data_IF_764257690020
#
_entry.id   IF_764257690020
#
_cell.length_a   1.000
_cell.length_b   1.000
_cell.length_c   1.000
_cell.angle_alpha   90.00
_cell.angle_beta   90.00
_cell.angle_gamma   90.00
#
_symmetry.space_group_name_H-M   'P 1'
#
loop_
_entity.id
_entity.type
_entity.pdbx_description
1 polymer ?
#
# COMPACT_ATOMS: atom_id res chain seq x y z
N UNK A 1 -0.68 9.94 -0.66
CA UNK A 1 -1.59 10.65 0.38
C UNK A 1 -2.04 11.53 -0.29
N UNK A 2 -1.53 12.10 -0.55
CA UNK A 2 -2.17 14.01 -1.04
C UNK A 2 -3.33 13.99 -1.79
N UNK A 3 -3.03 13.30 -2.33
CA UNK A 3 -4.39 12.91 -3.64
C UNK A 3 -5.70 11.81 -2.74
N UNK A 4 -5.66 10.94 -1.80
CA UNK A 4 -6.22 10.13 -0.68
C UNK A 4 -6.92 11.41 -0.19
N UNK A 5 -6.41 12.27 0.68
CA UNK A 5 -6.39 13.49 1.55
C UNK A 5 -7.37 14.35 0.39
N UNK A 6 -7.28 15.02 -0.33
CA UNK A 6 -7.99 15.38 -1.75
C UNK A 6 -9.52 15.05 -1.58
N UNK A 7 -9.32 13.83 -2.34
CA UNK A 7 -11.33 13.40 -2.23
C UNK A 7 -11.37 13.22 -0.85
N UNK A 8 -11.03 12.81 0.18
CA UNK A 8 -11.42 13.20 1.87
C UNK A 8 -11.84 14.62 1.94
N UNK A 9 -11.84 15.92 1.43
CA UNK A 9 -11.70 17.30 1.48
C UNK A 9 -13.00 17.06 0.49
N UNK A 10 -13.20 16.79 -0.67
CA UNK A 10 -13.82 16.45 -1.48
C UNK A 10 -15.49 16.07 -1.17
N UNK A 11 -15.54 14.99 -0.11
CA UNK A 11 -16.38 14.17 0.48
C UNK A 11 -17.08 14.96 1.48
N UNK A 12 -15.96 15.07 2.07
CA UNK A 12 -16.19 15.78 3.55
C UNK A 12 -17.44 17.25 3.23
N UNK A 13 -17.06 17.83 2.28
CA UNK A 13 -17.73 19.46 1.63
C UNK A 13 -18.88 18.85 1.03
N UNK A 14 -18.70 18.25 0.31
CA UNK A 14 -20.24 17.34 -0.18
C UNK A 14 -21.19 16.99 0.65
N UNK A 15 -20.45 16.05 1.47
CA UNK A 15 -21.77 15.77 2.72
C UNK A 15 -21.85 16.71 4.11
N UNK A 16 -21.21 17.99 3.50
CA UNK A 16 -21.01 18.84 5.00
C UNK A 16 -20.51 18.35 6.40
N UNK A 17 -19.69 17.62 6.56
CA UNK A 17 -18.75 17.16 7.30
C UNK A 17 -18.18 18.05 7.89
N UNK A 18 -17.80 18.05 9.06
CA UNK A 18 -16.94 19.30 10.00
C UNK A 18 -15.87 18.87 10.49
N UNK A 19 -15.45 17.40 10.50
CA UNK A 19 -14.36 17.08 10.30
C UNK A 19 -13.64 16.07 9.31
N UNK A 20 -12.10 15.07 9.14
CA UNK A 20 -11.60 14.35 8.30
C UNK A 20 -11.38 13.69 9.77
N UNK A 21 -11.16 12.16 9.46
CA UNK A 21 -9.90 11.51 10.44
C UNK A 21 -8.95 10.63 9.64
N UNK A 22 -8.28 9.89 10.33
CA UNK A 22 -6.94 9.00 9.79
C UNK A 22 -6.55 8.03 10.83
N UNK A 23 -6.44 7.02 10.73
CA UNK A 23 -5.33 5.94 10.96
C UNK A 23 -3.91 6.21 10.94
N UNK A 24 -3.81 7.10 10.36
CA UNK A 24 -2.23 6.97 10.36
C UNK A 24 -1.51 7.20 11.64
N UNK A 25 -0.21 6.63 11.90
CA UNK A 25 0.48 6.19 13.04
C UNK A 25 1.16 7.71 13.33
N UNK A 26 1.25 8.24 14.83
CA UNK A 26 2.31 9.35 14.88
C UNK A 26 3.23 9.73 15.18
N UNK A 27 3.93 8.50 14.22
CA UNK A 27 5.95 8.40 13.87
C UNK A 27 5.67 8.80 12.69
N UNK A 28 4.95 8.55 11.88
CA UNK A 28 5.08 8.66 9.85
C UNK A 28 5.05 9.87 9.59
N UNK A 29 5.31 9.67 8.36
CA UNK A 29 5.70 11.10 7.41
C UNK A 29 4.04 11.14 6.54
N UNK A 30 3.16 10.05 7.06
CA UNK A 30 1.60 9.81 6.28
C UNK A 30 0.52 10.80 6.88
N UNK A 31 0.48 11.01 8.30
CA UNK A 31 -0.10 11.67 9.16
C UNK A 31 0.21 13.23 8.62
N UNK A 32 1.61 13.73 8.61
CA UNK A 32 1.79 15.22 8.00
C UNK A 32 1.45 15.42 6.66
N UNK A 33 1.34 14.18 5.45
CA UNK A 33 0.79 14.68 4.38
C UNK A 33 -0.46 14.98 4.48
N UNK A 34 -1.39 14.04 5.12
CA UNK A 34 -2.85 14.17 5.01
C UNK A 34 -3.00 15.05 5.78
N UNK A 35 -2.82 15.69 6.75
CA UNK A 35 -3.15 17.48 7.63
C UNK A 35 -2.28 18.21 6.82
N UNK A 36 -1.72 18.42 6.33
CA UNK A 36 -0.80 19.26 5.31
C UNK A 36 -1.97 19.52 4.45
N UNK A 37 -1.98 18.91 3.70
CA UNK A 37 -3.22 18.25 2.19
C UNK A 37 -4.40 19.02 2.84
N UNK A 38 -5.23 18.42 3.88
CA UNK A 38 -6.26 19.03 4.65
C UNK A 38 -6.31 20.11 4.60
N UNK A 39 -5.57 20.86 5.26
CA UNK A 39 -5.36 22.19 5.94
C UNK A 39 -4.81 23.41 4.63
N UNK A 40 -4.81 22.85 3.63
CA UNK A 40 -4.19 23.39 2.38
C UNK A 40 -5.56 23.69 1.35
N UNK A 41 -6.43 22.51 1.78
CA UNK A 41 -7.41 22.53 0.75
C UNK A 41 -8.75 23.06 1.42
N UNK A 42 -9.14 22.85 2.29
CA UNK A 42 -9.61 23.34 3.63
C UNK A 42 -9.52 23.36 4.92
N UNK A 43 -8.90 25.01 5.54
CA UNK A 43 -8.33 25.11 6.65
C UNK A 43 -9.40 25.13 7.99
N UNK A 44 -10.60 24.94 7.66
CA UNK A 44 -11.79 24.86 8.45
C UNK A 44 -12.32 23.30 8.98
N UNK A 45 -11.93 22.66 8.51
CA UNK A 45 -11.88 21.10 8.46
C UNK A 45 -11.14 20.53 9.67
N UNK A 46 -11.92 20.18 11.05
CA UNK A 46 -11.17 19.62 11.61
C UNK A 46 -10.59 18.23 11.25
N UNK A 47 -9.45 18.21 12.41
CA UNK A 47 -8.61 16.79 11.54
C UNK A 47 -8.92 15.81 13.35
N UNK A 48 -8.96 14.45 13.10
CA UNK A 48 -9.10 13.64 14.38
C UNK A 48 -8.49 12.56 13.74
N UNK A 49 -7.14 12.78 14.30
CA UNK A 49 -6.16 11.81 14.69
C UNK A 49 -5.77 10.92 15.88
N UNK A 50 -6.30 9.31 15.91
CA UNK A 50 -7.30 9.25 17.24
C UNK A 50 -5.12 8.24 17.82
N UNK A 51 -4.36 8.29 16.56
CA UNK A 51 -2.97 7.58 17.72
C UNK A 51 -2.30 8.54 18.09
N UNK A 52 -2.95 9.84 18.51
CA UNK A 52 -2.17 11.53 19.13
C UNK A 52 -3.42 11.60 20.49
N UNK A 53 -4.47 11.10 20.44
CA UNK A 53 -5.20 10.69 21.52
C UNK A 53 -5.18 9.72 22.52
N UNK A 54 -5.39 8.93 21.87
CA UNK A 54 -5.47 7.34 22.51
C UNK A 54 -3.93 6.61 22.87
N UNK A 55 -4.11 6.45 24.48
CA UNK A 55 -2.87 5.68 25.05
C UNK A 55 -2.67 4.38 24.39
N UNK A 56 -2.40 4.58 23.41
CA UNK A 56 -1.79 3.43 22.48
C UNK A 56 -0.73 3.60 21.55
N UNK A 57 0.55 2.67 22.06
CA UNK A 57 1.83 3.47 22.17
C UNK A 57 2.53 2.49 21.27
N UNK A 58 2.29 1.14 20.62
CA UNK A 58 2.69 0.23 19.99
C UNK A 58 1.25 -0.63 18.78
N UNK A 59 1.81 -0.97 18.04
CA UNK A 59 1.02 -2.19 17.39
C UNK A 59 0.31 -3.10 18.30
N UNK A 60 1.09 -3.69 19.62
CA UNK A 60 0.62 -4.69 19.88
C UNK A 60 -0.27 -4.24 21.06
N UNK A 61 -0.23 -2.94 21.90
CA UNK A 61 -1.55 -2.17 22.33
C UNK A 61 -2.78 -1.98 21.19
N UNK A 62 -2.29 -1.85 20.23
CA UNK A 62 -3.65 -1.87 19.17
C UNK A 62 -4.42 -2.70 18.43
N UNK A 63 -3.04 -4.43 18.77
CA UNK A 63 -4.30 -5.25 18.55
C UNK A 63 -4.91 -5.68 19.93
N UNK A 64 -4.41 -5.59 20.71
CA UNK A 64 -5.00 -6.08 22.51
C UNK A 64 -6.56 -5.14 22.24
N UNK A 65 -6.36 -4.03 22.05
CA UNK A 65 -7.44 -2.60 21.56
C UNK A 65 -9.12 -3.75 20.91
N UNK A 66 -8.12 -4.06 19.82
CA UNK A 66 -8.64 -4.70 18.64
C UNK A 66 -9.45 -5.79 19.12
N UNK A 67 -8.64 -6.74 19.64
CA UNK A 67 -9.08 -8.00 20.68
C UNK A 67 -10.47 -7.87 20.98
N UNK A 68 -10.02 -6.91 22.47
CA UNK A 68 -10.80 -6.80 23.44
C UNK A 68 -11.93 -5.97 23.18
N UNK A 69 -12.28 -5.37 21.63
CA UNK A 69 -14.00 -5.08 21.25
C UNK A 69 -14.19 -6.31 20.16
N UNK A 70 -13.60 -6.96 19.66
CA UNK A 70 -14.38 -8.11 18.43
C UNK A 70 -14.12 -6.85 17.35
N UNK A 71 -12.97 -6.31 16.98
CA UNK A 71 -12.80 -5.64 16.16
C UNK A 71 -11.68 -6.69 15.07
N UNK A 72 -11.87 -7.03 13.49
CA UNK A 72 -11.36 -8.08 12.88
C UNK A 72 -10.47 -7.39 12.16
N UNK A 73 -9.19 -7.59 12.61
CA UNK A 73 -8.09 -7.20 12.00
C UNK A 73 -7.49 -8.36 11.13
N UNK A 74 -6.69 -7.74 9.85
CA UNK A 74 -5.88 -9.12 9.39
C UNK A 74 -4.55 -9.50 10.02
N UNK A 75 -3.68 -8.46 10.29
CA UNK A 75 -2.41 -8.94 11.14
C UNK A 75 -2.45 -9.71 12.05
N UNK A 76 -1.48 -10.84 12.08
CA UNK A 76 -1.66 -11.45 13.66
C UNK A 76 0.30 -11.59 13.83
N UNK A 77 0.27 -11.74 15.22
CA UNK A 77 1.41 -11.69 15.40
C UNK A 77 2.29 -12.79 15.12
N UNK A 78 2.19 -13.65 13.87
CA UNK A 78 2.94 -14.74 13.18
C UNK A 78 3.04 -13.74 11.98
N UNK A 79 2.25 -12.65 11.64
CA UNK A 79 2.87 -11.82 10.21
C UNK A 79 3.10 -10.91 10.64
N UNK A 80 4.41 -10.11 11.36
CA UNK A 80 4.68 -9.16 12.00
C UNK A 80 4.67 -8.14 10.81
N UNK A 81 4.78 -8.13 9.36
CA UNK A 81 5.14 -7.26 8.48
C UNK A 81 3.65 -5.84 7.79
N UNK A 82 4.61 -5.40 8.05
CA UNK A 82 3.51 -3.68 7.73
C UNK A 82 3.64 -4.18 6.31
N UNK A 83 2.34 -3.47 5.60
CA UNK A 83 2.21 -4.03 3.91
C UNK A 83 1.24 -2.88 3.72
N UNK A 84 1.79 -1.90 2.43
CA UNK A 84 1.24 -1.39 1.56
C UNK A 84 0.98 -1.58 0.21
N UNK A 85 -0.16 -1.79 -0.27
CA UNK A 85 -0.95 -2.78 -1.37
C UNK A 85 -1.00 -1.46 -2.28
N UNK A 86 -1.07 -1.23 -3.74
CA UNK A 86 -1.77 -0.86 -4.43
C UNK A 86 -1.55 -0.85 -5.72
N UNK A 87 -2.23 -0.71 -6.96
CA UNK A 87 -1.97 -1.09 -8.26
C UNK A 87 -0.55 -1.34 -8.86
N UNK A 88 0.30 -0.60 -8.61
CA UNK A 88 2.02 -0.75 -8.60
C UNK A 88 2.53 -1.93 -7.97
N UNK A 89 2.16 -1.97 -6.58
CA UNK A 89 3.60 -2.82 -5.85
C UNK A 89 2.61 -3.18 -4.59
N UNK A 90 3.08 -4.26 -4.11
CA UNK A 90 3.06 -4.57 -3.09
C UNK A 90 4.56 -4.59 -2.14
N UNK A 91 4.39 -3.57 -1.00
CA UNK A 91 5.53 -3.75 -0.31
C UNK A 91 5.40 -4.25 1.40
N UNK A 92 6.64 -4.96 1.96
CA UNK A 92 6.79 -5.30 2.83
C UNK A 92 7.48 -4.46 3.93
N UNK A 93 7.80 -4.44 4.86
CA UNK A 93 8.47 -3.60 6.13
C UNK A 93 8.34 -4.69 7.17
N UNK A 94 9.14 -4.29 8.47
CA UNK A 94 9.44 -4.88 9.88
C UNK A 94 9.22 -6.24 10.03
N UNK A 95 9.03 -6.23 11.29
CA UNK A 95 9.45 -7.91 11.23
C UNK A 95 11.08 -8.19 11.66
N UNK A 96 11.27 -9.56 10.73
CA UNK A 96 12.34 -10.46 10.47
C UNK A 96 13.12 -9.30 9.06
N UNK A 97 12.26 -8.31 8.67
CA UNK A 97 13.01 -7.59 7.18
C UNK A 97 13.56 -6.24 7.99
N UNK A 98 13.55 -6.05 9.25
CA UNK A 98 14.47 -5.18 9.95
C UNK A 98 15.66 -5.28 10.21
N UNK A 99 16.07 -6.50 10.06
CA UNK A 99 17.43 -6.95 9.97
C UNK A 99 17.74 -7.20 8.36
N UNK A 100 19.03 -6.63 8.40
CA UNK A 100 19.26 -7.02 6.51
C UNK A 100 19.94 -8.01 6.42
N UNK A 101 20.51 -9.30 7.30
CA UNK A 101 21.19 -10.21 7.48
C UNK A 101 20.12 -11.06 6.83
N UNK A 102 19.10 -10.86 7.58
CA UNK A 102 17.76 -11.83 7.50
C UNK A 102 17.19 -12.09 5.89
N UNK A 103 16.97 -13.26 5.58
CA UNK A 103 16.84 -13.62 4.13
C UNK A 103 15.25 -13.52 4.56
N UNK A 104 14.47 -12.62 3.60
CA UNK A 104 13.67 -12.49 3.52
C UNK A 104 12.58 -14.02 3.00
N UNK A 105 11.24 -14.29 4.18
CA UNK A 105 10.92 -15.33 4.09
C UNK A 105 9.89 -15.84 2.75
N UNK A 106 9.79 -16.80 2.54
CA UNK A 106 8.83 -17.23 1.33
C UNK A 106 7.37 -16.40 0.99
N UNK A 107 6.81 -16.48 2.41
CA UNK A 107 6.10 -15.92 2.61
C UNK A 107 5.42 -14.84 2.35
N UNK A 108 6.29 -13.73 2.23
CA UNK A 108 6.42 -12.44 1.80
C UNK A 108 6.58 -11.77 0.08
N UNK A 109 6.33 -12.83 -0.78
CA UNK A 109 6.32 -13.15 -1.90
C UNK A 109 4.90 -13.42 -2.01
N UNK A 110 3.83 -12.64 -2.24
CA UNK A 110 2.37 -13.01 -2.01
C UNK A 110 1.81 -13.09 -3.32
N UNK A 111 1.93 -12.60 -3.97
CA UNK A 111 1.41 -11.95 -5.72
C UNK A 111 2.32 -12.64 -6.40
N UNK A 112 3.62 -12.92 -6.39
CA UNK A 112 4.96 -13.52 -7.36
C UNK A 112 5.49 -14.77 -7.04
N UNK A 113 5.46 -15.50 -8.40
CA UNK A 113 6.37 -16.69 -8.00
C UNK A 113 7.36 -16.65 -7.64
N UNK A 114 7.87 -17.40 -7.22
CA UNK A 114 9.41 -17.26 -6.59
C UNK A 114 10.37 -17.62 -7.77
N UNK A 115 11.00 -16.84 -7.96
CA UNK A 115 12.11 -17.09 -9.29
C UNK A 115 12.76 -17.98 -9.16
N UNK A 116 12.87 -19.23 -8.34
CA UNK A 116 13.30 -20.30 -8.55
C UNK A 116 12.12 -21.70 -8.84
N UNK A 117 10.78 -21.00 -8.62
CA UNK A 117 9.94 -21.93 -9.11
C UNK A 117 8.77 -21.24 -10.82
N UNK A 118 9.91 -20.32 -10.83
CA UNK A 118 8.42 -19.68 -12.36
C UNK A 118 9.47 -20.26 -13.18
N UNK A 119 8.68 -20.34 -14.51
CA UNK A 119 9.03 -21.07 -15.94
C UNK A 119 10.42 -20.60 -16.49
N UNK A 120 11.09 -22.46 -16.96
CA UNK A 120 12.41 -21.88 -17.30
C UNK A 120 12.51 -21.18 -19.14
N UNK A 121 11.00 -21.10 -19.81
CA UNK A 121 11.29 -20.94 -20.76
C UNK A 121 10.35 -19.24 -20.85
N UNK A 122 10.91 -18.11 -21.59
CA UNK A 122 11.26 -17.07 -21.37
C UNK A 122 9.49 -16.30 -21.97
N UNK A 123 9.02 -15.80 -21.38
CA UNK A 123 7.45 -15.51 -22.10
C UNK A 123 7.86 -14.02 -22.53
N UNK A 124 7.18 -13.72 -24.02
CA UNK A 124 7.31 -12.23 -24.88
C UNK A 124 5.81 -12.01 -24.57
N UNK A 125 5.88 -10.24 -23.77
CA UNK A 125 4.67 -9.78 -24.10
C UNK A 125 4.92 -8.59 -24.98
N UNK A 126 4.58 -8.39 -26.18
CA UNK A 126 3.94 -6.86 -26.98
C UNK A 126 3.24 -6.14 -26.36
N UNK A 127 3.64 -4.89 -26.21
CA UNK A 127 2.94 -3.89 -25.62
C UNK A 127 2.90 -2.62 -26.78
N UNK A 128 1.72 -2.33 -27.05
CA UNK A 128 1.70 -1.30 -28.17
C UNK A 128 1.33 0.08 -27.26
N UNK A 129 1.49 1.04 -28.06
CA UNK A 129 2.32 2.68 -27.65
C UNK A 129 1.54 3.43 -28.73
N UNK A 130 0.37 4.30 -28.00
CA UNK A 130 -0.10 5.27 -28.71
C UNK A 130 0.14 6.50 -27.59
N UNK A 131 0.97 7.67 -28.63
CA UNK A 131 1.19 9.11 -28.27
C UNK A 131 2.21 8.60 -26.46
N UNK A 132 2.93 8.02 -26.46
CA UNK A 132 3.54 7.31 -25.35
C UNK A 132 2.95 6.82 -24.01
N UNK A 133 1.40 6.59 -24.39
CA UNK A 133 0.79 5.73 -23.36
C UNK A 133 0.73 4.45 -23.93
N UNK A 134 0.53 3.18 -22.91
CA UNK A 134 0.67 1.93 -23.53
C UNK A 134 -1.27 1.80 -23.79
N UNK A 135 -1.41 0.99 -24.91
CA UNK A 135 -2.72 1.00 -24.99
C UNK A 135 -3.14 -0.69 -24.90
N UNK A 136 -2.41 -1.11 -25.43
CA UNK A 136 -2.65 -2.66 -26.00
C UNK A 136 -1.53 -3.57 -25.20
N UNK A 137 -1.64 -5.05 -24.75
CA UNK A 137 -1.07 -6.01 -24.54
C UNK A 137 -1.45 -7.17 -25.47
N UNK A 138 -0.50 -7.72 -25.89
CA UNK A 138 -0.75 -9.04 -26.95
C UNK A 138 -1.91 -8.39 -27.98
N UNK A 139 -1.87 -7.30 -28.61
CA UNK A 139 -3.11 -7.14 -29.68
C UNK A 139 -4.38 -6.96 -29.11
N UNK A 140 -4.29 -7.33 -27.55
CA UNK A 140 -5.74 -6.57 -26.90
C UNK A 140 -5.79 -5.52 -26.32
N UNK A 141 -6.79 -4.63 -26.57
CA UNK A 141 -7.00 -3.21 -25.93
C UNK A 141 -7.54 -3.82 -24.47
N UNK A 142 -6.59 -2.28 -23.66
CA UNK A 142 -7.21 -2.63 -22.51
C UNK A 142 -7.50 -1.02 -21.59
N UNK A 143 -7.95 -0.65 -20.62
CA UNK A 143 -8.30 0.38 -19.85
C UNK A 143 -6.73 0.63 -19.28
N UNK A 144 -6.79 1.74 -18.89
CA UNK A 144 -5.46 2.16 -17.79
C UNK A 144 -4.98 1.29 -16.63
N UNK A 145 -6.02 1.20 -16.27
CA UNK A 145 -5.98 -0.09 -14.90
C UNK A 145 -5.73 -1.49 -15.31
N UNK A 146 -6.78 -1.97 -15.82
CA UNK A 146 -6.59 -3.15 -16.87
C UNK A 146 -5.45 -3.57 -17.30
N UNK A 147 -4.67 -2.70 -17.98
CA UNK A 147 -3.44 -3.04 -18.46
C UNK A 147 -2.16 -3.53 -17.84
N UNK A 148 -2.35 -2.53 -16.23
CA UNK A 148 -1.41 -2.74 -15.19
C UNK A 148 -1.84 -4.01 -14.81
N UNK A 149 -3.13 -4.18 -14.65
CA UNK A 149 -3.15 -5.31 -13.67
C UNK A 149 -2.70 -6.54 -14.99
N UNK A 150 -2.71 -6.70 -16.38
CA UNK A 150 -2.38 -7.40 -16.82
C UNK A 150 -0.97 -7.87 -16.89
N UNK A 151 -0.01 -6.24 -17.32
CA UNK A 151 1.37 -6.58 -16.72
C UNK A 151 1.43 -7.47 -15.52
N UNK A 152 0.76 -7.05 -14.38
CA UNK A 152 1.35 -7.47 -13.13
C UNK A 152 0.92 -8.80 -13.03
N UNK A 153 0.11 -9.56 -13.62
CA UNK A 153 -0.40 -11.13 -13.47
C UNK A 153 0.95 -11.52 -14.77
N UNK A 154 1.40 -10.97 -15.87
CA UNK A 154 2.27 -11.78 -16.78
C UNK A 154 3.04 -11.82 -15.48
N UNK A 155 4.38 -11.11 -15.21
CA UNK A 155 5.33 -10.15 -14.15
C UNK A 155 5.13 -11.33 -12.81
N UNK A 156 4.11 -11.16 -12.48
CA UNK A 156 4.29 -12.27 -11.62
C UNK A 156 3.98 -13.90 -11.84
N UNK A 157 3.27 -14.44 -12.61
CA UNK A 157 3.34 -15.43 -13.32
C UNK A 157 5.33 -15.94 -13.63
N UNK A 158 5.91 -15.24 -13.70
CA UNK A 158 7.17 -15.13 -14.41
C UNK A 158 8.68 -14.66 -13.39
N UNK A 159 8.00 -14.34 -12.03
CA UNK A 159 9.13 -14.30 -10.90
C UNK A 159 9.38 -12.97 -11.33
N UNK A 160 9.07 -11.66 -12.08
CA UNK A 160 9.60 -10.63 -12.19
C UNK A 160 8.86 -9.47 -11.37
N UNK A 161 9.81 -8.40 -11.05
CA UNK A 161 9.34 -7.14 -10.19
C UNK A 161 9.49 -7.48 -8.71
N UNK A 162 10.98 -8.34 -8.36
CA UNK A 162 10.56 -8.91 -6.72
C UNK A 162 12.15 -7.47 -6.73
N UNK A 163 11.95 -6.46 -5.55
CA UNK A 163 13.23 -5.31 -5.17
C UNK A 163 12.83 -5.91 -3.56
N UNK A 164 14.44 -5.99 -3.34
CA UNK A 164 14.99 -5.74 -2.24
C UNK A 164 15.96 -4.33 -2.15
N UNK A 165 15.52 -3.76 -1.29
CA UNK A 165 15.79 -2.12 -0.75
C UNK A 165 15.97 -2.43 0.74
N UNK A 166 17.33 -1.53 1.05
CA UNK A 166 17.85 -1.35 2.23
C UNK A 166 17.26 0.40 2.26
N UNK A 167 16.51 0.44 2.87
CA UNK A 167 16.28 2.22 2.99
C UNK A 167 17.10 2.81 4.66
N UNK A 168 18.08 4.01 3.54
CA UNK A 168 19.28 4.34 4.72
C UNK A 168 17.84 5.51 5.04
N UNK A 169 17.65 5.64 6.20
CA UNK A 169 16.75 6.93 7.34
C UNK A 169 17.45 7.36 8.07
#
# INVERSE_FOLDING_TARGET
RPLIAKRLVEIAEKEGAEAVAHGATGKGNDQVRFELTVKALNPDLKIIAPWRIWDIRSREDAMDYAEARGIPVPVTKDRPYSMDRNLWHLSHEGGDLEDPWNEPKGDVLMIITPPEKAPDRPAYVEIDFEKGIPVRVDGKEYGPVELIEKLNELGAANGIGIADIVENR
#
